data_IF_760204730908
#
_entry.id   IF_760204730908
#
_cell.length_a   1.000
_cell.length_b   1.000
_cell.length_c   1.000
_cell.angle_alpha   90.00
_cell.angle_beta   90.00
_cell.angle_gamma   90.00
#
_symmetry.space_group_name_H-M   'P 1'
#
loop_
_entity.id
_entity.type
_entity.pdbx_description
1 polymer ?
#
# COMPACT_ATOMS: atom_id res chain seq x y z
N UNK A 1 -52.66 -10.35 8.03
CA UNK A 1 -51.29 -11.51 8.89
C UNK A 1 -50.01 -10.63 8.69
N UNK A 2 -49.55 -10.11 8.74
CA UNK A 2 -47.80 -9.13 9.36
C UNK A 2 -47.17 -10.65 9.04
N UNK A 3 -45.65 -10.91 8.14
CA UNK A 3 -44.91 -11.72 7.86
C UNK A 3 -43.90 -10.96 9.23
N UNK A 4 -42.99 -11.89 9.89
CA UNK A 4 -42.08 -11.29 10.80
C UNK A 4 -41.02 -10.98 10.05
N UNK A 5 -40.24 -10.46 10.08
CA UNK A 5 -38.71 -10.02 9.64
C UNK A 5 -37.70 -11.28 9.45
N UNK A 6 -37.82 -12.36 10.75
CA UNK A 6 -37.65 -13.51 10.42
C UNK A 6 -37.76 -14.88 9.19
N UNK A 7 -38.96 -14.31 8.93
CA UNK A 7 -39.65 -15.33 7.92
C UNK A 7 -39.50 -14.62 6.31
N UNK A 8 -38.42 -13.39 6.32
CA UNK A 8 -38.35 -13.23 5.08
C UNK A 8 -37.58 -13.59 4.93
N UNK A 9 -36.43 -14.17 5.48
CA UNK A 9 -35.22 -14.05 5.46
C UNK A 9 -35.02 -15.74 4.78
N UNK A 10 -35.79 -16.51 5.73
CA UNK A 10 -36.17 -18.02 5.28
C UNK A 10 -36.10 -18.18 3.86
N UNK A 11 -37.43 -16.66 3.11
CA UNK A 11 -37.92 -17.28 1.89
C UNK A 11 -36.78 -16.98 0.76
N UNK A 12 -35.96 -16.44 0.88
CA UNK A 12 -34.67 -16.14 -0.15
C UNK A 12 -33.46 -16.96 -0.32
N UNK A 13 -33.86 -17.84 0.41
CA UNK A 13 -32.39 -18.98 0.44
C UNK A 13 -32.55 -20.35 -0.51
N UNK A 14 -33.69 -20.28 -0.86
CA UNK A 14 -33.62 -21.85 -1.63
C UNK A 14 -34.70 -21.69 -3.29
N UNK A 15 -34.17 -20.70 -3.89
CA UNK A 15 -34.28 -21.07 -5.40
C UNK A 15 -33.57 -19.80 -6.48
N UNK A 16 -31.93 -20.80 -6.59
CA UNK A 16 -31.28 -19.95 -7.50
C UNK A 16 -29.96 -21.64 -7.56
N UNK A 17 -30.90 -22.36 -8.26
CA UNK A 17 -30.53 -23.67 -8.71
C UNK A 17 -30.04 -23.41 -10.13
N UNK A 18 -29.01 -22.82 -10.34
CA UNK A 18 -28.43 -23.14 -11.79
C UNK A 18 -29.39 -22.92 -12.99
N UNK A 19 -29.19 -21.93 -14.19
CA UNK A 19 -29.25 -22.15 -15.39
C UNK A 19 -27.62 -21.50 -15.90
N UNK A 20 -26.20 -22.19 -16.08
CA UNK A 20 -25.24 -22.45 -16.53
C UNK A 20 -25.66 -22.12 -17.84
N UNK A 21 -25.62 -20.68 -18.61
CA UNK A 21 -25.01 -19.88 -19.78
C UNK A 21 -23.84 -20.20 -20.28
N UNK A 22 -23.09 -21.41 -19.95
CA UNK A 22 -21.54 -21.33 -19.80
C UNK A 22 -21.49 -22.25 -21.29
N UNK A 23 -22.08 -22.11 -22.26
CA UNK A 23 -21.72 -23.47 -23.90
C UNK A 23 -21.57 -22.63 -25.03
N UNK A 24 -20.92 -21.38 -24.84
CA UNK A 24 -21.04 -20.73 -26.06
C UNK A 24 -19.51 -19.72 -26.50
N UNK A 25 -18.55 -19.35 -25.38
CA UNK A 25 -17.49 -19.02 -25.75
C UNK A 25 -16.73 -19.63 -24.83
N UNK A 26 -15.08 -19.97 -25.51
CA UNK A 26 -14.43 -21.14 -25.56
C UNK A 26 -13.03 -19.98 -24.55
N UNK A 27 -13.32 -19.31 -23.73
CA UNK A 27 -12.77 -19.02 -22.72
C UNK A 27 -13.18 -19.88 -21.52
N UNK A 28 -11.99 -20.75 -20.89
CA UNK A 28 -11.68 -21.19 -19.79
C UNK A 28 -11.87 -20.35 -18.45
N UNK A 29 -13.01 -20.44 -17.79
CA UNK A 29 -13.40 -19.76 -16.87
C UNK A 29 -12.38 -20.50 -15.70
N UNK A 30 -11.21 -19.72 -15.58
CA UNK A 30 -10.23 -20.79 -14.30
C UNK A 30 -11.41 -20.71 -13.24
N UNK A 31 -11.93 -21.95 -13.14
CA UNK A 31 -12.61 -22.06 -12.06
C UNK A 31 -12.21 -21.59 -10.61
N UNK A 32 -12.80 -20.73 -9.95
CA UNK A 32 -12.21 -20.22 -8.57
C UNK A 32 -12.62 -21.70 -7.52
N UNK A 33 -11.76 -22.08 -7.01
CA UNK A 33 -11.75 -23.31 -5.83
C UNK A 33 -12.64 -23.35 -4.96
N UNK A 34 -13.66 -24.19 -4.81
CA UNK A 34 -14.83 -24.02 -3.96
C UNK A 34 -14.39 -22.77 -2.65
N UNK A 35 -14.55 -22.06 -2.54
CA UNK A 35 -14.01 -21.47 -1.00
C UNK A 35 -15.21 -22.09 -0.32
N UNK A 36 -14.69 -23.65 0.47
CA UNK A 36 -15.07 -24.37 1.51
C UNK A 36 -15.56 -23.43 2.90
N UNK A 37 -16.74 -22.76 3.01
CA UNK A 37 -16.98 -21.51 3.68
C UNK A 37 -17.22 -22.82 5.06
N UNK A 38 -15.97 -23.96 5.49
CA UNK A 38 -16.00 -24.45 7.16
C UNK A 38 -17.02 -23.40 7.51
N UNK A 39 -17.71 -23.97 8.50
CA UNK A 39 -18.89 -23.27 9.49
C UNK A 39 -17.48 -22.49 10.58
N UNK A 40 -17.69 -21.85 11.06
CA UNK A 40 -16.60 -20.82 11.95
C UNK A 40 -16.88 -21.48 13.22
N UNK A 41 -15.33 -22.42 14.23
CA UNK A 41 -15.81 -22.69 14.77
C UNK A 41 -16.39 -21.81 16.20
N UNK A 42 -17.11 -22.51 17.31
CA UNK A 42 -17.86 -22.25 18.31
C UNK A 42 -16.91 -21.92 19.40
N UNK A 43 -15.21 -22.56 19.08
CA UNK A 43 -14.47 -22.10 20.37
C UNK A 43 -13.35 -22.19 19.57
N UNK A 44 -12.39 -21.37 20.34
CA UNK A 44 -10.58 -21.44 19.80
C UNK A 44 -10.44 -22.76 19.54
N UNK A 45 -9.65 -23.43 18.29
CA UNK A 45 -9.21 -24.47 18.01
C UNK A 45 -7.92 -24.43 17.66
N UNK A 46 -6.73 -25.18 17.62
CA UNK A 46 -5.45 -25.03 17.17
C UNK A 46 -5.42 -25.83 15.58
N UNK A 47 -4.93 -24.45 14.41
CA UNK A 47 -5.06 -24.67 13.40
C UNK A 47 -3.64 -25.41 13.23
N UNK A 48 -2.88 -25.36 12.51
CA UNK A 48 -1.52 -25.92 11.51
C UNK A 48 -1.41 -24.33 11.40
N UNK A 49 0.43 -23.74 11.44
CA UNK A 49 0.66 -22.68 11.13
C UNK A 49 0.75 -22.76 9.78
N UNK A 50 0.56 -21.99 8.84
CA UNK A 50 0.66 -21.81 6.90
C UNK A 50 2.38 -21.75 7.19
N UNK A 51 2.93 -23.56 6.06
CA UNK A 51 4.11 -23.55 5.78
C UNK A 51 4.53 -21.98 4.78
N UNK A 52 5.68 -21.59 4.72
CA UNK A 52 5.85 -20.99 3.47
C UNK A 52 5.82 -19.18 3.50
N UNK A 53 6.15 -18.48 5.28
CA UNK A 53 5.97 -17.60 5.31
C UNK A 53 7.74 -17.00 4.80
N UNK A 54 7.43 -15.79 4.04
CA UNK A 54 9.16 -15.92 3.81
C UNK A 54 10.10 -15.63 4.93
N UNK A 55 11.36 -15.52 4.04
CA UNK A 55 12.08 -15.35 5.71
C UNK A 55 12.19 -13.53 6.09
N UNK A 56 12.58 -13.78 7.66
CA UNK A 56 12.74 -12.38 7.66
C UNK A 56 12.98 -11.92 7.30
N UNK A 57 12.84 -9.78 6.78
CA UNK A 57 14.04 -8.72 6.51
C UNK A 57 14.78 -9.05 7.13
N UNK A 58 16.16 -9.01 6.44
CA UNK A 58 17.59 -8.59 7.05
C UNK A 58 17.60 -7.56 8.15
N UNK A 59 16.93 -7.14 9.19
CA UNK A 59 16.88 -5.71 9.70
C UNK A 59 18.46 -5.90 10.92
N UNK A 60 18.66 -4.24 10.71
CA UNK A 60 19.67 -4.85 12.01
C UNK A 60 19.28 -4.29 13.52
N UNK A 61 19.50 -4.28 14.63
CA UNK A 61 19.86 -4.39 15.88
C UNK A 61 18.39 -3.32 16.25
N UNK A 62 18.34 -2.34 15.66
CA UNK A 62 17.71 -1.11 15.96
C UNK A 62 16.26 -1.25 15.54
N UNK A 63 16.01 -2.18 14.39
CA UNK A 63 15.07 -2.56 13.85
C UNK A 63 15.10 -1.65 12.21
N UNK A 64 16.04 -1.00 11.75
CA UNK A 64 16.26 -0.36 10.81
C UNK A 64 17.00 -1.42 9.60
N UNK A 65 16.76 -0.94 8.31
CA UNK A 65 16.86 -1.46 7.11
C UNK A 65 18.55 -1.26 6.63
N UNK A 66 19.09 -2.01 6.26
CA UNK A 66 20.96 -1.94 6.12
C UNK A 66 20.33 -1.63 4.68
N UNK A 67 21.43 -0.39 4.77
CA UNK A 67 22.20 0.50 3.91
C UNK A 67 22.36 -0.32 2.72
N UNK A 68 22.37 -0.66 1.21
CA UNK A 68 23.38 -1.30 0.35
C UNK A 68 24.70 -0.25 -0.13
N UNK A 69 25.62 -0.75 -1.10
CA UNK A 69 25.89 0.23 -1.59
C UNK A 69 25.67 0.73 -2.94
N UNK A 70 25.96 1.70 -3.61
CA UNK A 70 25.05 2.29 -4.82
C UNK A 70 25.14 1.02 -5.85
N UNK A 71 26.47 0.22 -6.13
CA UNK A 71 27.14 -0.35 -6.96
C UNK A 71 26.07 -1.77 -6.46
N UNK A 72 25.81 -1.92 -5.74
CA UNK A 72 24.91 -3.27 -5.65
C UNK A 72 23.23 -3.32 -6.30
N UNK A 73 22.77 -2.00 -6.42
CA UNK A 73 21.53 -1.43 -7.35
C UNK A 73 21.45 -2.18 -8.27
N UNK A 74 20.02 -2.99 -8.64
CA UNK A 74 20.01 -3.75 -9.88
C UNK A 74 18.20 -3.70 -9.90
N UNK A 75 17.95 -4.75 -10.74
CA UNK A 75 16.80 -5.03 -11.23
C UNK A 75 15.91 -5.41 -10.54
N UNK A 76 14.24 -5.24 -10.11
CA UNK A 76 13.61 -5.93 -9.28
C UNK A 76 13.58 -7.56 -9.96
N UNK A 77 13.38 -8.90 -9.27
CA UNK A 77 13.51 -9.79 -9.56
C UNK A 77 12.41 -10.50 -10.80
N UNK A 78 11.29 -9.91 -10.64
CA UNK A 78 9.79 -9.73 -11.19
C UNK A 78 8.96 -8.72 -10.91
N UNK A 79 8.49 -8.18 -12.61
CA UNK A 79 7.56 -7.40 -12.86
C UNK A 79 6.66 -7.17 -11.26
N UNK A 80 6.58 -6.31 -11.14
CA UNK A 80 5.23 -6.05 -9.89
C UNK A 80 4.04 -5.70 -10.62
N UNK A 81 3.14 -6.62 -9.92
CA UNK A 81 1.45 -6.60 -10.74
C UNK A 81 1.20 -5.51 -10.18
N UNK A 82 -0.52 -5.25 -10.80
CA UNK A 82 -1.32 -3.63 -10.39
C UNK A 82 -2.47 -5.12 -9.64
N UNK A 83 -3.13 -4.06 -9.09
CA UNK A 83 -4.70 -4.49 -8.49
C UNK A 83 -5.70 -4.44 -9.49
N UNK A 84 -5.23 -4.15 -10.76
CA UNK A 84 -6.46 -3.69 -11.54
C UNK A 84 -6.91 -5.05 -12.43
N UNK A 85 -8.01 -5.37 -12.88
CA UNK A 85 -8.88 -6.51 -13.73
C UNK A 85 -7.83 -7.23 -14.11
N UNK A 86 -7.20 -6.59 -15.22
CA UNK A 86 -5.99 -6.75 -16.00
C UNK A 86 -4.59 -6.93 -15.90
N UNK A 87 -4.40 -6.63 -14.53
CA UNK A 87 -2.79 -6.30 -13.91
C UNK A 87 -2.18 -5.61 -14.45
N UNK A 88 -2.46 -4.59 -15.23
CA UNK A 88 -1.08 -3.04 -15.99
C UNK A 88 -2.01 -2.33 -15.15
N UNK A 89 -0.68 -1.66 -15.61
CA UNK A 89 -0.94 -0.27 -14.91
C UNK A 89 -1.96 0.56 -15.37
N UNK A 90 -2.86 1.31 -14.32
CA UNK A 90 -3.99 2.01 -14.40
C UNK A 90 -3.44 3.24 -15.66
N UNK A 91 -3.97 3.74 -16.87
CA UNK A 91 -4.02 5.08 -17.46
C UNK A 91 -3.72 6.12 -16.80
N UNK A 92 -2.81 6.98 -15.73
CA UNK A 92 -2.65 7.74 -15.17
C UNK A 92 -1.45 8.71 -15.63
N UNK A 93 -0.81 9.70 -15.61
CA UNK A 93 0.24 10.45 -16.05
C UNK A 93 1.65 9.59 -14.86
N UNK A 94 2.59 9.37 -15.64
CA UNK A 94 3.47 8.56 -14.95
C UNK A 94 4.98 9.43 -14.86
N UNK A 95 4.76 10.67 -15.74
CA UNK A 95 5.79 11.57 -15.94
C UNK A 95 5.68 12.28 -14.34
N UNK A 96 7.03 11.77 -13.70
CA UNK A 96 7.13 12.70 -12.06
C UNK A 96 6.51 13.95 -11.91
N UNK A 97 7.25 14.92 -12.99
CA UNK A 97 7.06 16.15 -13.33
C UNK A 97 6.08 17.12 -13.46
N UNK A 98 5.07 15.92 -14.05
CA UNK A 98 3.49 16.56 -14.19
C UNK A 98 2.85 16.02 -13.55
N UNK A 99 3.43 15.40 -12.16
CA UNK A 99 1.96 14.52 -10.89
C UNK A 99 1.27 15.69 -10.12
N UNK A 100 0.03 15.27 -10.16
CA UNK A 100 -0.72 15.87 -9.40
C UNK A 100 -1.32 15.35 -8.35
N UNK A 101 -0.62 15.44 -6.99
CA UNK A 101 -0.71 14.59 -5.88
C UNK A 101 -1.75 15.33 -4.57
N UNK A 102 -3.19 14.71 -4.31
CA UNK A 102 -3.96 15.08 -3.82
C UNK A 102 -3.70 14.87 -2.39
N UNK A 103 -3.58 15.94 -1.23
CA UNK A 103 -3.49 16.09 -0.04
C UNK A 103 -3.92 16.93 0.72
N UNK A 104 -4.63 15.55 1.31
CA UNK A 104 -5.56 16.20 2.27
C UNK A 104 -5.50 16.17 3.72
N UNK A 105 -5.03 17.04 5.03
CA UNK A 105 -4.67 17.33 6.10
C UNK A 105 -5.56 17.19 7.02
N UNK A 106 -6.54 17.44 6.57
CA UNK A 106 -7.89 17.49 7.71
C UNK A 106 -8.15 18.73 9.11
N UNK A 107 -6.72 19.20 8.57
CA UNK A 107 -6.47 20.54 9.99
C UNK A 107 -5.88 20.17 10.49
N UNK A 108 -4.92 18.89 10.21
CA UNK A 108 -3.73 18.53 11.17
C UNK A 108 -2.67 18.88 10.81
N UNK A 109 -2.70 19.56 9.56
CA UNK A 109 -1.35 20.63 9.14
C UNK A 109 -1.73 21.84 8.61
N UNK A 110 -0.39 22.77 8.13
CA UNK A 110 -1.10 24.03 7.55
C UNK A 110 -1.23 24.19 6.28
N UNK A 111 -0.45 22.96 5.19
CA UNK A 111 -0.70 22.65 3.59
C UNK A 111 -1.63 21.73 3.50
N UNK A 112 -2.65 22.03 2.75
CA UNK A 112 -3.72 21.26 1.95
C UNK A 112 -3.92 21.63 0.62
N UNK A 113 -4.44 20.07 -0.14
CA UNK A 113 -4.73 20.69 -1.76
C UNK A 113 -3.91 19.69 -2.48
N UNK A 114 -3.81 20.18 -3.58
CA UNK A 114 -2.83 19.48 -5.17
C UNK A 114 -1.19 19.43 -4.82
N UNK A 115 -0.28 18.40 -4.24
CA UNK A 115 0.71 18.69 -4.38
C UNK A 115 1.52 18.46 -5.57
N UNK A 116 2.41 19.43 -6.55
CA UNK A 116 3.30 18.88 -7.38
C UNK A 116 4.27 18.77 -7.23
N UNK A 117 5.60 18.42 -8.22
CA UNK A 117 6.92 17.85 -7.97
C UNK A 117 7.36 19.27 -7.71
N UNK A 118 7.32 20.33 -8.55
CA UNK A 118 8.02 22.00 -7.43
C UNK A 118 7.42 22.13 -6.42
N UNK A 119 6.56 21.50 -5.38
CA UNK A 119 6.65 20.94 -4.32
C UNK A 119 7.45 20.72 -3.65
N UNK A 120 7.93 19.34 -3.67
CA UNK A 120 9.20 18.11 -3.66
C UNK A 120 10.28 18.82 -3.81
N UNK A 121 10.14 19.22 -5.06
CA UNK A 121 12.05 19.45 -5.75
C UNK A 121 13.02 20.58 -4.83
N UNK A 122 12.18 21.49 -4.01
CA UNK A 122 12.00 22.25 -2.83
C UNK A 122 12.89 21.41 -1.36
N UNK A 123 12.42 20.21 -1.55
CA UNK A 123 12.86 20.06 -0.43
C UNK A 123 14.38 19.09 -0.42
N UNK A 124 15.31 18.60 0.53
CA UNK A 124 16.57 18.06 0.70
C UNK A 124 16.25 16.35 -0.26
N UNK A 125 16.83 16.47 -1.31
CA UNK A 125 17.19 15.23 -2.12
C UNK A 125 18.08 14.74 -1.75
N UNK A 126 17.47 13.15 -1.00
CA UNK A 126 18.01 11.80 -1.02
C UNK A 126 18.63 10.49 -1.92
N UNK A 127 19.25 10.01 -1.56
CA UNK A 127 19.18 8.73 -1.96
C UNK A 127 19.66 7.53 -1.37
N UNK A 128 18.74 6.61 -1.26
CA UNK A 128 18.95 5.19 -0.40
C UNK A 128 19.18 4.02 -1.24
N UNK A 129 20.11 3.27 -0.74
CA UNK A 129 19.69 1.69 -1.74
C UNK A 129 19.40 0.68 -0.62
N UNK A 130 18.27 0.13 -0.66
CA UNK A 130 18.03 -0.83 0.13
C UNK A 130 17.20 -2.01 -0.99
N UNK A 131 16.97 -3.34 -0.07
CA UNK A 131 16.94 -3.99 -0.25
C UNK A 131 14.97 -4.11 -0.50
N UNK A 132 14.38 -4.32 -1.68
CA UNK A 132 12.75 -4.19 -1.60
C UNK A 132 12.54 -5.48 -1.63
N UNK A 133 11.79 -6.59 -0.80
CA UNK A 133 11.10 -7.00 -1.15
C UNK A 133 9.92 -7.76 0.04
N UNK A 134 9.28 -8.79 -1.56
CA UNK A 134 7.76 -8.57 -0.71
C UNK A 134 7.35 -9.48 -0.35
N UNK A 135 6.52 -9.57 0.43
CA UNK A 135 5.85 -10.60 1.36
C UNK A 135 5.73 -12.08 0.92
N UNK A 136 5.87 -12.65 -0.19
CA UNK A 136 6.04 -13.57 -0.90
C UNK A 136 7.89 -13.77 -1.51
N UNK A 137 8.47 -14.62 -1.56
CA UNK A 137 10.10 -14.78 -2.13
C UNK A 137 10.13 -13.64 -3.13
N UNK A 138 9.40 -13.67 -4.27
CA UNK A 138 9.85 -12.99 -5.40
C UNK A 138 8.14 -11.71 -5.59
N UNK A 139 8.06 -10.07 -5.94
CA UNK A 139 9.31 -9.90 -6.30
C UNK A 139 10.19 -9.01 -5.12
N UNK A 140 11.61 -9.33 -5.57
CA UNK A 140 12.60 -8.81 -4.74
C UNK A 140 14.11 -7.90 -5.74
N UNK A 141 14.99 -7.10 -4.50
CA UNK A 141 15.75 -6.90 -5.44
C UNK A 141 16.49 -5.38 -4.70
N UNK A 142 17.95 -5.47 -4.94
CA UNK A 142 18.77 -4.30 -4.00
C UNK A 142 18.51 -3.16 -5.38
N UNK A 143 17.94 -1.74 -4.49
CA UNK A 143 16.56 -1.04 -5.50
C UNK A 143 17.72 0.39 -5.14
N UNK A 144 18.32 1.75 -6.02
CA UNK A 144 18.63 2.75 -5.28
C UNK A 144 17.16 3.35 -5.74
N UNK A 145 16.69 4.12 -4.54
CA UNK A 145 15.79 5.42 -4.59
C UNK A 145 16.42 6.76 -4.39
N UNK A 146 15.59 7.30 -5.11
CA UNK A 146 15.86 8.85 -5.26
C UNK A 146 14.76 9.39 -5.04
N UNK A 147 14.66 10.53 -4.12
CA UNK A 147 13.24 11.20 -3.67
C UNK A 147 13.77 12.45 -2.49
N UNK A 148 12.56 12.28 -1.47
CA UNK A 148 12.93 13.35 -0.71
C UNK A 148 12.47 12.24 0.69
N UNK A 149 12.99 12.53 2.33
CA UNK A 149 12.83 11.97 3.30
C UNK A 149 10.78 12.29 3.68
N UNK A 150 10.16 11.25 3.58
CA UNK A 150 8.65 11.29 4.30
C UNK A 150 8.92 12.59 5.58
N UNK A 151 10.18 12.41 6.36
CA UNK A 151 10.06 13.57 7.79
C UNK A 151 9.96 15.05 7.31
N UNK A 152 10.58 15.24 6.47
CA UNK A 152 11.27 16.37 5.54
C UNK A 152 9.70 17.58 4.65
N UNK A 153 8.87 16.08 3.85
CA UNK A 153 7.56 16.41 3.74
C UNK A 153 6.56 16.46 4.71
N UNK A 154 6.42 15.73 5.50
CA UNK A 154 5.85 16.14 6.79
C UNK A 154 5.98 17.37 7.41
N UNK A 155 7.15 17.96 7.60
CA UNK A 155 6.94 19.29 8.32
C UNK A 155 6.78 20.43 6.97
N UNK A 156 6.97 20.31 5.81
CA UNK A 156 6.78 21.17 4.88
C UNK A 156 5.11 21.45 4.97
N UNK A 157 4.43 20.23 5.57
CA UNK A 157 2.98 20.14 5.56
C UNK A 157 2.39 20.68 6.57
N UNK A 158 3.81 21.38 7.61
CA UNK A 158 3.24 21.76 8.96
C UNK A 158 2.45 20.87 9.58
N UNK A 159 2.48 19.51 9.81
CA UNK A 159 1.61 18.59 10.50
C UNK A 159 1.91 18.99 12.01
N UNK A 160 0.75 18.88 12.51
CA UNK A 160 0.92 18.61 14.09
C UNK A 160 1.23 17.44 15.15
N UNK A 161 1.66 17.67 15.95
CA UNK A 161 1.86 15.94 16.86
C UNK A 161 0.42 15.07 16.88
N UNK A 162 -0.48 15.77 16.66
CA UNK A 162 -1.95 15.17 16.75
C UNK A 162 -2.07 14.04 15.55
N UNK A 163 -1.44 14.53 14.34
CA UNK A 163 -1.40 13.89 13.28
C UNK A 163 -0.65 12.33 13.05
N UNK A 164 -1.78 11.41 13.35
CA UNK A 164 -1.13 9.86 13.78
C UNK A 164 -1.26 8.98 12.92
N UNK A 165 -2.04 9.60 11.95
CA UNK A 165 -2.17 8.11 10.58
C UNK A 165 -2.08 9.10 9.48
N UNK A 166 -1.50 8.65 8.67
CA UNK A 166 -1.78 8.94 7.17
C UNK A 166 -1.98 7.43 6.50
N UNK A 167 -3.08 7.71 5.13
CA UNK A 167 -3.64 6.75 4.39
C UNK A 167 -3.34 7.50 3.39
N UNK A 168 -2.61 6.44 2.22
CA UNK A 168 -1.64 6.67 0.90
C UNK A 168 -2.45 5.93 0.20
N UNK A 169 -3.01 6.64 -0.80
CA UNK A 169 -3.76 6.01 -2.32
C UNK A 169 -2.86 5.80 -3.10
N UNK A 170 -2.98 4.59 -3.78
CA UNK A 170 -2.59 3.94 -5.17
C UNK A 170 -3.60 4.58 -6.60
N UNK A 171 -3.30 4.63 -7.39
CA UNK A 171 -4.27 4.84 -8.78
C UNK A 171 -4.79 3.69 -8.93
N UNK A 172 -4.39 2.26 -8.30
CA UNK A 172 -5.02 1.23 -8.74
C UNK A 172 -6.11 1.19 -7.58
N UNK A 173 -6.38 1.72 -6.65
CA UNK A 173 -7.65 2.08 -5.80
C UNK A 173 -7.06 1.01 -4.72
N UNK A 174 -5.89 0.72 -4.46
CA UNK A 174 -5.08 -0.09 -3.23
C UNK A 174 -4.96 1.08 -2.48
N UNK A 175 -4.84 0.85 -1.08
CA UNK A 175 -4.57 1.74 -0.13
C UNK A 175 -3.72 1.03 1.30
N UNK A 176 -3.19 2.23 1.94
CA UNK A 176 -1.79 1.59 2.77
C UNK A 176 -2.59 2.73 4.33
N UNK A 177 -2.70 1.97 5.47
CA UNK A 177 -2.55 3.13 6.47
C UNK A 177 -1.58 2.98 7.47
N UNK A 178 -0.74 3.54 7.56
CA UNK A 178 0.54 4.27 8.04
C UNK A 178 0.78 4.88 9.14
N UNK A 179 1.31 4.78 10.38
CA UNK A 179 1.67 5.82 11.45
C UNK A 179 2.44 6.75 11.25
N UNK A 180 1.69 8.19 11.35
CA UNK A 180 2.71 8.90 11.28
C UNK A 180 4.23 8.79 11.70
N UNK A 181 4.53 8.47 12.99
CA UNK A 181 5.97 8.03 13.58
C UNK A 181 6.59 7.64 12.64
N UNK A 182 6.11 6.23 12.16
CA UNK A 182 6.66 5.43 10.95
C UNK A 182 6.87 5.77 9.61
N UNK A 183 5.99 6.57 9.37
CA UNK A 183 6.63 7.51 8.30
C UNK A 183 7.48 8.66 8.48
N UNK A 184 7.66 9.46 9.51
CA UNK A 184 8.72 10.17 9.47
C UNK A 184 10.37 9.55 10.56
N UNK A 185 10.61 8.47 10.15
CA UNK A 185 11.55 7.65 10.50
C UNK A 185 12.37 8.15 9.01
N UNK A 186 13.89 8.14 9.73
CA UNK A 186 14.79 8.85 8.52
C UNK A 186 15.02 7.56 7.22
N UNK A 187 14.54 6.40 7.47
CA UNK A 187 14.74 5.79 6.04
C UNK A 187 13.98 5.60 5.37
N UNK A 188 12.19 6.34 5.47
CA UNK A 188 11.09 6.75 4.84
C UNK A 188 11.53 7.69 3.91
N UNK A 189 11.21 7.58 2.64
CA UNK A 189 11.04 8.31 1.78
C UNK A 189 9.84 8.55 0.26
N UNK A 190 9.57 9.47 0.01
CA UNK A 190 8.66 9.33 -0.90
C UNK A 190 9.80 9.49 -2.40
N UNK A 191 9.99 8.48 -2.91
CA UNK A 191 10.81 8.46 -4.08
C UNK A 191 9.94 8.58 -5.58
N UNK A 192 11.02 9.35 -6.37
CA UNK A 192 10.29 9.46 -8.19
C UNK A 192 11.42 8.68 -9.07
N UNK A 193 12.48 8.44 -8.76
CA UNK A 193 13.92 7.97 -9.24
C UNK A 193 13.96 6.59 -8.65
N UNK A 194 14.05 6.03 -9.45
CA UNK A 194 14.63 3.80 -9.32
C UNK A 194 16.02 3.86 -10.24
N UNK A 195 17.15 3.58 -9.65
CA UNK A 195 18.17 3.05 -10.12
C UNK A 195 18.91 4.25 -10.88
N UNK A 196 18.38 5.48 -10.66
CA UNK A 196 19.33 6.86 -10.88
C UNK A 196 17.86 7.46 -12.78
N UNK A 197 17.16 6.54 -12.56
CA UNK A 197 16.38 6.99 -13.97
C UNK A 197 14.74 6.90 -13.45
N UNK A 198 13.43 7.97 -14.17
CA UNK A 198 12.28 7.72 -13.83
C UNK A 198 11.96 6.65 -12.79
N UNK A 199 10.75 6.22 -12.42
CA UNK A 199 10.07 5.24 -11.96
C UNK A 199 9.71 4.68 -12.81
N UNK A 200 9.40 2.92 -13.45
CA UNK A 200 9.01 2.82 -14.36
C UNK A 200 7.29 2.54 -14.08
N UNK A 201 6.53 2.79 -14.80
CA UNK A 201 5.19 2.36 -14.22
C UNK A 201 4.52 1.14 -13.39
N UNK A 202 5.67 -0.29 -13.86
CA UNK A 202 5.07 -0.93 -13.05
C UNK A 202 5.64 -1.39 -12.03
N UNK A 203 6.75 -0.61 -11.28
CA UNK A 203 7.56 0.22 -10.64
C UNK A 203 7.18 0.85 -8.90
N UNK A 204 6.05 1.92 -9.84
CA UNK A 204 5.55 2.48 -9.33
C UNK A 204 5.10 4.19 -9.22
N UNK A 205 5.94 4.98 -10.65
CA UNK A 205 5.76 6.21 -11.48
C UNK A 205 4.03 6.42 -11.14
N UNK A 206 3.74 7.89 -10.79
CA UNK A 206 4.87 8.77 -10.84
C UNK A 206 5.73 9.21 -9.40
N UNK A 207 4.96 8.46 -8.17
CA UNK A 207 5.59 8.82 -7.02
C UNK A 207 5.24 7.73 -6.16
N UNK A 208 5.90 7.05 -5.46
CA UNK A 208 5.91 5.70 -4.39
C UNK A 208 6.79 6.00 -3.39
N UNK A 209 6.02 5.55 -2.69
CA UNK A 209 6.35 5.56 -0.83
C UNK A 209 7.58 4.52 -0.60
N UNK A 210 8.59 4.40 0.51
CA UNK A 210 9.53 3.34 0.39
C UNK A 210 9.57 3.46 1.96
N UNK A 211 9.27 2.21 2.33
CA UNK A 211 9.68 1.67 3.83
C UNK A 211 10.42 0.95 4.07
N UNK A 212 12.07 0.83 4.07
CA UNK A 212 12.51 -0.32 3.67
C UNK A 212 12.46 -1.38 4.77
N UNK A 213 12.39 -1.23 6.19
CA UNK A 213 12.13 -1.76 7.18
C UNK A 213 11.04 -2.66 7.13
N UNK A 214 9.88 -2.66 6.02
CA UNK A 214 8.89 -3.05 5.97
C UNK A 214 9.08 -4.05 4.48
N UNK A 215 7.77 -5.10 4.61
CA UNK A 215 7.72 -5.77 3.17
C UNK A 215 7.27 -4.91 2.18
N UNK A 216 7.51 -4.91 1.06
CA UNK A 216 7.33 -4.10 -0.54
C UNK A 216 5.90 -3.71 -0.52
N UNK A 217 5.07 -4.44 0.44
CA UNK A 217 3.26 -4.20 0.65
C UNK A 217 3.24 -2.74 1.14
N UNK A 218 4.11 -2.62 2.04
CA UNK A 218 4.13 -1.27 3.05
C UNK A 218 4.86 0.23 2.34
N UNK A 219 5.27 -0.42 0.85
CA UNK A 219 6.09 0.91 0.06
C UNK A 219 4.74 0.83 -1.10
N UNK A 220 3.91 1.65 -0.99
CA UNK A 220 2.76 1.51 -2.07
C UNK A 220 3.26 2.53 -3.16
N UNK A 221 3.00 2.20 -4.33
CA UNK A 221 3.12 2.88 -5.50
C UNK A 221 2.20 3.33 -6.37
N UNK A 222 2.69 4.26 -7.04
CA UNK A 222 2.05 5.42 -7.69
C UNK A 222 0.89 6.71 -6.70
N UNK A 223 0.76 6.83 -5.69
CA UNK A 223 0.06 7.11 -5.21
C UNK A 223 -0.29 8.59 -5.80
N UNK A 224 -2.05 8.83 -5.20
CA UNK A 224 -2.67 9.94 -6.29
C UNK A 224 -3.30 10.18 -5.00
N UNK A 225 -3.22 10.18 -3.92
CA UNK A 225 -3.86 10.79 -2.83
C UNK A 225 -3.46 10.62 -1.18
N UNK A 226 -3.11 11.54 -0.55
CA UNK A 226 -2.78 11.28 0.49
C UNK A 226 -3.30 12.06 1.36
N UNK A 227 -4.03 10.85 2.88
CA UNK A 227 -5.00 11.97 3.81
C UNK A 227 -4.49 11.52 5.22
N UNK A 228 -4.64 12.81 6.03
CA UNK A 228 -3.89 12.75 7.37
C UNK A 228 -5.48 12.35 8.41
N UNK A 229 -4.82 11.57 8.93
CA UNK A 229 -6.28 11.47 9.79
C UNK A 229 -5.58 11.49 11.41
N UNK A 230 -6.12 11.54 12.75
CA UNK A 230 -6.11 11.57 14.11
C UNK A 230 -7.05 10.50 14.30
N UNK A 231 -7.02 9.25 15.28
CA UNK A 231 -8.04 8.34 15.80
C UNK A 231 -9.15 8.95 16.32
N UNK A 232 -9.81 9.28 15.15
CA UNK A 232 -11.45 9.88 15.96
C UNK A 232 -11.68 10.87 16.73
N UNK A 233 -12.89 11.24 16.92
CA UNK A 233 -12.92 12.43 17.25
C UNK A 233 -12.87 11.91 19.19
N UNK A 234 -11.91 12.40 20.07
CA UNK A 234 -12.03 12.37 21.37
C UNK A 234 -11.65 11.26 21.75
N UNK A 235 -10.55 10.21 21.86
CA UNK A 235 -10.77 9.26 22.67
C UNK A 235 -10.80 9.83 24.17
N UNK A 236 -11.56 8.77 24.56
CA UNK A 236 -12.04 9.08 26.11
C UNK A 236 -10.38 8.57 26.35
N UNK A 237 -9.89 9.71 27.67
CA UNK A 237 -8.15 8.71 28.43
C UNK A 237 -9.01 7.23 28.59
N UNK A 238 -7.85 6.70 28.79
CA UNK A 238 -7.22 5.67 28.96
C UNK A 238 -7.45 5.73 30.62
N UNK A 239 -8.60 4.51 30.97
CA UNK A 239 -9.02 4.16 32.69
C UNK A 239 -7.75 4.08 32.85
N UNK A 240 -7.20 4.56 34.05
CA UNK A 240 -6.42 4.23 34.71
C UNK A 240 -5.74 3.22 35.24
#
# INVERSE_FOLDING_TARGET
MAVTRREAISISGSTLAGLSLAALTGERVLAQAPQTTEPWPDSLVVRPLREGFPAPLPLNADGSAPEHPASEAGPITTPLMWKTANRQAPAIEFDYQKMAIKVDTRGLGKLTGTMHFTDLEKLPRVSHTFLLQCGAPNPSGIVKWTGVRFSDFADMLGLIPGAHYCRLIASDRNYIDEDVPTLRHPQVMLAWLMNDAPIPPNNGAPLRLIVPFRYGNRSIKAITEMMFATPGLLMPPLPA
#
